data_IF_491155147359
#
_entry.id   IF_491155147359
#
_cell.length_a   1.000
_cell.length_b   1.000
_cell.length_c   1.000
_cell.angle_alpha   90.00
_cell.angle_beta   90.00
_cell.angle_gamma   90.00
#
_symmetry.space_group_name_H-M   'P 1'
#
loop_
_entity.id
_entity.type
_entity.pdbx_description
1 polymer ?
#
# COMPACT_ATOMS: atom_id res chain seq x y z
N UNK A 1 18.35 -33.52 22.82
CA UNK A 1 18.05 -34.31 24.03
C UNK A 1 16.38 -33.41 24.62
N UNK A 2 14.89 -34.22 24.48
CA UNK A 2 13.67 -33.70 24.07
C UNK A 2 13.53 -33.83 25.94
N UNK A 3 13.42 -33.10 26.52
CA UNK A 3 12.79 -33.18 28.17
C UNK A 3 10.98 -32.31 27.55
N UNK A 4 10.00 -32.99 27.71
CA UNK A 4 8.49 -32.68 27.52
C UNK A 4 8.28 -32.90 29.15
N UNK A 5 7.38 -32.21 29.46
CA UNK A 5 6.38 -32.64 30.64
C UNK A 5 4.80 -32.31 30.77
N UNK A 6 4.03 -32.70 30.76
CA UNK A 6 3.08 -32.28 30.23
C UNK A 6 2.07 -31.71 31.38
N UNK A 7 1.41 -30.88 31.37
CA UNK A 7 0.27 -29.83 31.29
C UNK A 7 -1.22 -29.79 30.64
N UNK A 8 -2.37 -30.19 31.21
CA UNK A 8 -3.33 -30.04 30.27
C UNK A 8 -4.32 -30.71 31.52
N UNK A 9 -5.58 -30.05 31.91
CA UNK A 9 -6.45 -28.89 30.56
C UNK A 9 -7.13 -27.37 31.48
N UNK A 10 -7.28 -26.43 30.21
CA UNK A 10 -8.28 -25.62 30.22
C UNK A 10 -9.03 -25.20 29.15
N UNK A 11 -9.94 -25.38 28.59
CA UNK A 11 -10.67 -24.72 27.68
C UNK A 11 -10.70 -23.32 28.00
N UNK A 12 -9.34 -22.68 26.72
CA UNK A 12 -9.83 -21.63 26.23
C UNK A 12 -10.22 -21.27 24.67
N UNK A 13 -11.18 -20.59 24.40
CA UNK A 13 -11.59 -20.17 22.82
C UNK A 13 -10.22 -19.87 22.52
N UNK A 14 -8.97 -20.38 21.58
CA UNK A 14 -7.74 -19.88 21.02
C UNK A 14 -7.81 -18.77 20.21
N UNK A 15 -7.64 -17.87 20.28
CA UNK A 15 -7.33 -16.52 19.60
C UNK A 15 -5.22 -16.52 19.72
N UNK A 16 -4.96 -17.72 18.83
CA UNK A 16 -3.87 -17.96 18.78
C UNK A 16 -2.95 -16.74 17.90
N UNK A 17 -3.08 -15.56 18.70
CA UNK A 17 -1.92 -14.35 17.83
C UNK A 17 -0.67 -14.72 17.73
N UNK A 18 0.42 -14.85 16.86
CA UNK A 18 1.43 -15.27 16.32
C UNK A 18 2.21 -14.15 16.01
N UNK A 19 2.82 -13.12 16.86
CA UNK A 19 3.71 -12.06 16.70
C UNK A 19 5.25 -12.66 16.26
N UNK A 20 5.78 -12.20 15.06
CA UNK A 20 7.10 -12.60 14.39
C UNK A 20 7.52 -11.10 13.68
N UNK A 21 9.11 -10.93 14.49
CA UNK A 21 10.03 -9.68 13.60
C UNK A 21 11.18 -10.91 13.25
N UNK A 22 11.35 -10.58 11.98
CA UNK A 22 12.61 -11.23 10.87
C UNK A 22 13.10 -10.08 11.45
N UNK A 23 14.41 -10.32 12.53
CA UNK A 23 16.02 -9.23 12.48
C UNK A 23 17.02 -10.20 11.55
N UNK A 24 17.14 -9.27 10.76
CA UNK A 24 18.75 -9.56 10.30
C UNK A 24 19.56 -8.69 10.67
N UNK A 25 20.94 -8.62 10.99
CA UNK A 25 21.79 -7.51 11.28
C UNK A 25 22.30 -7.67 9.98
N UNK A 26 22.79 -6.26 9.49
CA UNK A 26 23.92 -5.82 8.86
C UNK A 26 24.82 -5.12 9.17
N UNK A 27 26.46 -5.63 9.32
CA UNK A 27 27.62 -4.62 9.47
C UNK A 27 27.91 -4.33 8.07
N UNK A 28 28.13 -2.90 8.17
CA UNK A 28 28.30 -2.20 7.44
C UNK A 28 29.16 -1.09 7.86
N UNK A 29 30.72 -1.20 7.11
CA UNK A 29 31.98 -0.57 7.32
C UNK A 29 31.54 1.27 6.44
N UNK A 30 32.11 2.13 6.90
CA UNK A 30 32.24 3.11 7.09
C UNK A 30 32.90 3.11 5.74
N UNK A 31 32.91 4.66 5.10
CA UNK A 31 33.71 5.48 4.00
C UNK A 31 33.48 6.32 3.77
N UNK A 32 34.19 7.71 4.55
CA UNK A 32 34.39 8.93 4.51
C UNK A 32 34.16 9.35 2.53
N UNK A 33 33.94 10.62 2.33
CA UNK A 33 35.27 11.67 1.62
C UNK A 33 35.16 12.74 2.25
N UNK A 34 36.31 13.04 2.56
CA UNK A 34 37.07 14.31 2.38
C UNK A 34 36.38 15.69 1.17
N UNK A 35 36.27 17.08 2.10
CA UNK A 35 36.08 17.92 1.48
C UNK A 35 37.01 18.76 0.42
N UNK A 36 36.53 20.14 -0.25
CA UNK A 36 37.04 20.54 -1.10
C UNK A 36 36.81 21.90 -1.10
N UNK A 37 37.77 22.61 -0.59
CA UNK A 37 38.27 24.33 -0.77
C UNK A 37 37.82 25.13 -1.86
N UNK A 38 36.87 25.95 -2.56
CA UNK A 38 37.42 26.78 -3.63
C UNK A 38 37.75 28.24 -3.00
N UNK A 39 39.35 28.62 -3.76
CA UNK A 39 39.55 29.63 -3.18
C UNK A 39 39.68 30.83 -4.76
N UNK A 40 39.10 32.17 -4.38
CA UNK A 40 38.38 32.87 -5.38
C UNK A 40 39.38 33.48 -6.51
N UNK A 41 39.14 34.18 -7.55
CA UNK A 41 39.87 35.05 -8.41
C UNK A 41 38.51 36.34 -8.67
N UNK A 42 38.88 37.43 -8.75
CA UNK A 42 40.15 37.98 -8.67
C UNK A 42 39.29 39.23 -9.93
N UNK A 43 39.89 40.39 -9.74
CA UNK A 43 39.23 41.93 -10.34
C UNK A 43 39.84 42.06 -11.59
N UNK A 44 39.60 42.57 -12.34
CA UNK A 44 40.14 43.74 -13.32
C UNK A 44 39.21 44.91 -14.10
N UNK A 45 39.27 46.05 -13.87
CA UNK A 45 38.87 46.97 -14.77
C UNK A 45 39.81 47.16 -16.24
N UNK A 46 39.57 47.50 -16.84
CA UNK A 46 38.97 49.25 -17.53
C UNK A 46 38.72 48.89 -18.98
N UNK A 47 37.78 50.10 -19.74
CA UNK A 47 37.91 51.05 -20.52
C UNK A 47 36.65 51.17 -21.47
N UNK A 48 36.92 52.41 -21.18
CA UNK A 48 36.02 53.36 -21.88
C UNK A 48 36.51 53.95 -22.72
N UNK A 49 35.79 54.38 -23.85
CA UNK A 49 35.81 55.62 -25.09
C UNK A 49 34.99 55.49 -26.01
N UNK A 50 33.74 56.11 -26.03
CA UNK A 50 33.16 57.41 -26.66
C UNK A 50 32.75 57.11 -27.65
N UNK A 51 31.99 57.51 -28.35
CA UNK A 51 30.95 58.58 -29.56
C UNK A 51 30.16 58.20 -29.93
N UNK A 52 29.03 59.11 -29.77
CA UNK A 52 27.97 59.63 -29.93
C UNK A 52 27.68 59.51 -31.64
N UNK A 53 26.46 59.11 -32.00
CA UNK A 53 25.84 59.67 -33.39
C UNK A 53 24.77 59.21 -33.47
N UNK A 54 23.52 60.04 -33.68
CA UNK A 54 21.87 59.58 -33.63
C UNK A 54 21.11 59.44 -35.49
N UNK A 55 20.47 58.31 -35.29
CA UNK A 55 19.52 58.50 -36.34
C UNK A 55 18.36 58.14 -36.44
N UNK A 56 17.04 59.02 -36.01
CA UNK A 56 16.10 58.49 -37.00
C UNK A 56 14.86 58.07 -36.23
N UNK A 57 14.19 58.95 -36.32
CA UNK A 57 12.43 58.39 -35.57
C UNK A 57 11.52 57.73 -36.39
N UNK A 58 10.66 56.92 -36.24
CA UNK A 58 9.17 56.40 -36.88
C UNK A 58 9.09 55.83 -38.06
N UNK A 59 8.51 55.00 -38.50
CA UNK A 59 6.72 54.57 -37.94
C UNK A 59 6.79 53.33 -38.65
N UNK A 60 5.48 52.66 -37.23
CA UNK A 60 4.74 51.56 -37.66
C UNK A 60 4.62 50.70 -37.39
N UNK A 61 4.72 49.85 -35.95
CA UNK A 61 4.02 48.78 -36.11
C UNK A 61 3.23 48.59 -34.37
N UNK A 62 1.78 49.10 -35.02
CA UNK A 62 0.89 49.01 -33.95
C UNK A 62 -0.05 47.59 -34.40
N UNK A 63 0.99 46.58 -33.36
CA UNK A 63 0.55 45.19 -33.47
C UNK A 63 0.30 45.04 -31.48
N UNK A 64 -0.59 45.16 -30.89
CA UNK A 64 -0.85 45.20 -29.55
C UNK A 64 -0.33 44.23 -28.62
N UNK A 65 0.60 44.39 -27.84
CA UNK A 65 1.45 43.73 -26.80
C UNK A 65 0.74 44.88 -25.30
N UNK A 66 -0.55 44.47 -25.39
CA UNK A 66 -1.17 44.88 -24.15
C UNK A 66 -1.06 43.58 -22.95
N UNK A 67 0.36 43.00 -23.13
CA UNK A 67 0.26 42.30 -21.51
C UNK A 67 1.83 43.13 -20.94
N UNK A 68 0.90 44.00 -19.87
CA UNK A 68 1.80 43.86 -18.90
C UNK A 68 1.89 42.49 -17.86
N UNK A 69 3.74 42.17 -18.58
CA UNK A 69 4.12 41.24 -17.51
C UNK A 69 4.50 41.48 -16.33
N UNK A 70 3.50 41.53 -15.65
CA UNK A 70 3.66 41.63 -13.89
C UNK A 70 5.05 40.96 -13.58
N UNK A 71 6.19 41.81 -13.36
CA UNK A 71 7.06 40.99 -12.66
C UNK A 71 7.37 40.64 -11.37
N UNK A 72 6.40 39.60 -11.11
CA UNK A 72 6.17 38.93 -10.01
C UNK A 72 7.15 37.56 -10.49
N UNK A 73 8.54 37.40 -9.78
CA UNK A 73 8.77 36.10 -9.54
C UNK A 73 8.19 34.84 -9.36
N UNK A 74 8.18 33.98 -10.93
CA UNK A 74 7.24 32.64 -10.58
C UNK A 74 7.04 32.54 -8.71
N UNK A 75 6.00 32.19 -8.58
CA UNK A 75 5.55 31.57 -7.09
C UNK A 75 6.35 30.60 -6.63
N UNK A 76 7.49 30.71 -5.82
CA UNK A 76 8.52 29.86 -5.76
C UNK A 76 7.26 28.62 -4.29
N UNK A 77 7.47 27.68 -5.13
CA UNK A 77 6.39 26.58 -4.72
C UNK A 77 7.14 25.89 -3.74
N UNK A 78 6.87 26.45 -2.47
CA UNK A 78 7.30 25.72 -1.26
C UNK A 78 7.19 23.58 -1.10
N UNK A 79 8.09 23.21 -0.78
CA UNK A 79 8.52 21.86 -0.64
C UNK A 79 7.18 21.57 -0.21
N UNK A 80 6.06 20.60 -0.11
CA UNK A 80 4.90 20.36 0.86
C UNK A 80 5.54 19.55 1.95
N UNK A 81 6.90 18.90 1.93
CA UNK A 81 6.90 17.95 3.01
C UNK A 81 7.74 19.00 3.98
N UNK A 82 7.89 20.37 4.02
CA UNK A 82 7.94 20.92 5.00
C UNK A 82 6.77 21.62 5.73
N UNK A 83 5.80 20.82 5.22
CA UNK A 83 4.22 21.05 5.96
C UNK A 83 4.46 19.56 6.96
N UNK A 84 5.12 18.95 6.79
CA UNK A 84 4.67 17.93 7.92
C UNK A 84 6.09 17.56 8.99
N UNK A 85 6.99 17.91 8.64
CA UNK A 85 8.57 18.57 9.58
C UNK A 85 9.47 18.96 8.85
N UNK A 86 10.25 19.37 10.20
CA UNK A 86 11.60 20.57 9.56
C UNK A 86 12.56 19.59 8.66
N UNK A 87 13.49 19.68 8.13
CA UNK A 87 14.12 19.55 6.75
C UNK A 87 15.61 19.16 8.15
N UNK A 88 15.69 17.31 7.60
CA UNK A 88 16.31 16.40 8.50
C UNK A 88 15.39 15.83 9.99
N UNK A 89 13.92 15.83 9.51
CA UNK A 89 13.55 15.12 10.72
C UNK A 89 12.34 13.47 9.87
N UNK A 90 12.73 13.10 10.73
CA UNK A 90 12.19 11.43 10.67
C UNK A 90 10.97 11.81 9.48
N UNK A 91 10.31 12.44 9.95
CA UNK A 91 8.77 13.25 9.15
C UNK A 91 9.31 13.74 7.69
N UNK A 92 9.85 14.35 7.53
CA UNK A 92 10.63 15.08 6.75
C UNK A 92 10.98 14.32 5.61
N UNK A 93 11.95 13.54 5.77
CA UNK A 93 12.76 12.18 5.31
C UNK A 93 11.43 10.85 5.10
N UNK A 94 10.57 10.70 5.59
CA UNK A 94 10.11 9.85 5.45
C UNK A 94 9.19 10.32 3.93
N UNK A 95 8.48 11.96 4.09
CA UNK A 95 7.51 11.97 3.29
C UNK A 95 8.41 12.26 1.36
N UNK A 96 9.48 13.17 1.86
CA UNK A 96 10.14 13.29 0.75
C UNK A 96 10.53 11.43 0.24
N UNK A 97 10.84 10.31 0.64
CA UNK A 97 10.77 9.12 0.04
C UNK A 97 9.56 9.05 -0.38
N UNK A 98 8.11 9.02 0.30
CA UNK A 98 6.98 8.49 -0.22
C UNK A 98 6.81 9.75 -1.09
N UNK A 99 6.96 10.95 -1.62
CA UNK A 99 7.21 11.78 -2.89
C UNK A 99 8.17 11.09 -3.99
N UNK A 100 9.16 10.20 -3.78
CA UNK A 100 10.18 9.58 -4.61
C UNK A 100 9.11 8.34 -4.80
N UNK A 101 8.89 7.55 -4.03
CA UNK A 101 8.11 6.15 -4.01
C UNK A 101 6.52 6.85 -5.38
N UNK A 102 5.73 8.06 -5.24
CA UNK A 102 4.76 8.11 -6.12
C UNK A 102 5.26 8.20 -7.44
N UNK A 103 6.75 9.20 -7.49
CA UNK A 103 6.65 9.27 -8.53
C UNK A 103 7.39 8.33 -9.68
N UNK A 104 8.22 7.25 -8.93
CA UNK A 104 8.96 6.05 -9.31
C UNK A 104 6.96 4.88 -9.76
N UNK A 105 6.56 4.79 -8.84
CA UNK A 105 5.50 4.15 -9.47
C UNK A 105 4.28 4.66 -10.69
N UNK A 106 4.55 6.00 -10.78
CA UNK A 106 3.56 6.42 -11.60
C UNK A 106 4.84 6.43 -13.05
N UNK A 107 5.89 6.37 -13.17
CA UNK A 107 6.80 6.09 -13.89
C UNK A 107 6.59 4.68 -14.47
N UNK A 108 6.49 3.96 -13.42
CA UNK A 108 6.35 2.47 -14.02
C UNK A 108 5.07 2.23 -14.49
N UNK A 109 3.99 2.86 -14.29
CA UNK A 109 3.06 2.76 -15.12
C UNK A 109 2.83 3.46 -16.45
N UNK A 110 3.57 4.05 -16.32
CA UNK A 110 3.66 4.93 -17.73
C UNK A 110 4.21 4.15 -18.83
N UNK A 111 5.25 3.10 -18.07
CA UNK A 111 6.05 2.17 -19.23
C UNK A 111 5.31 0.91 -18.87
N UNK A 112 4.71 0.68 -18.30
CA UNK A 112 3.99 -1.03 -18.50
C UNK A 112 3.09 -0.88 -19.77
N UNK A 113 3.97 -1.57 -20.54
CA UNK A 113 3.18 -2.44 -22.10
C UNK A 113 2.29 -3.27 -21.93
N UNK A 114 2.21 -4.01 -20.50
CA UNK A 114 1.31 -5.15 -20.72
C UNK A 114 -0.34 -4.58 -20.05
N UNK A 115 -0.85 -3.17 -19.69
CA UNK A 115 -1.84 -2.85 -19.72
C UNK A 115 -1.87 -2.97 -18.24
N UNK A 116 -2.08 -3.88 -17.13
CA UNK A 116 -1.79 -4.03 -15.96
C UNK A 116 -1.91 -2.70 -15.21
N UNK A 117 -1.22 -1.79 -14.89
CA UNK A 117 -1.52 -0.87 -14.68
C UNK A 117 -2.34 0.33 -14.79
N UNK A 118 -3.04 0.19 -16.21
CA UNK A 118 -4.19 1.22 -16.42
C UNK A 118 -5.35 0.41 -16.19
N UNK A 119 -5.46 -0.93 -16.05
CA UNK A 119 -6.35 -1.97 -15.65
C UNK A 119 -7.11 -1.47 -14.23
N UNK A 120 -5.83 -1.02 -13.43
CA UNK A 120 -5.87 -0.86 -12.03
C UNK A 120 -6.24 0.84 -11.93
N UNK A 121 -6.05 1.44 -12.42
CA UNK A 121 -6.15 3.28 -12.54
C UNK A 121 -7.53 3.39 -12.65
N UNK A 122 -8.14 2.22 -13.65
CA UNK A 122 -9.65 2.47 -13.62
C UNK A 122 -10.46 1.62 -12.93
N UNK A 123 -10.32 1.37 -11.84
CA UNK A 123 -10.58 0.84 -10.68
C UNK A 123 -11.03 1.77 -9.64
N UNK A 124 -11.31 3.33 -10.22
CA UNK A 124 -12.33 4.36 -9.36
C UNK A 124 -13.69 4.29 -9.79
N UNK A 125 -14.45 3.76 -9.07
CA UNK A 125 -16.00 3.73 -9.08
C UNK A 125 -16.85 3.34 -10.21
N UNK A 126 -17.11 2.24 -10.24
CA UNK A 126 -18.29 1.40 -10.48
C UNK A 126 -19.06 1.55 -9.13
N UNK A 127 -19.52 2.70 -9.26
CA UNK A 127 -20.91 2.44 -8.35
C UNK A 127 -22.09 1.68 -8.54
N UNK A 128 -22.11 0.89 -8.52
CA UNK A 128 -23.23 0.12 -8.90
C UNK A 128 -23.68 -1.13 -6.63
N UNK A 129 -23.45 -0.09 -5.92
CA UNK A 129 -23.56 -0.83 -4.71
C UNK A 129 -24.34 -1.94 -4.34
N UNK A 130 -24.01 -2.83 -4.97
CA UNK A 130 -24.53 -4.52 -4.67
C UNK A 130 -24.98 -4.55 -2.95
N UNK A 131 -24.75 -3.68 -1.95
CA UNK A 131 -24.37 -3.93 -1.03
C UNK A 131 -25.41 -3.32 0.05
N UNK A 132 -25.99 -3.78 0.82
CA UNK A 132 -27.03 -3.01 1.77
C UNK A 132 -26.36 -2.85 2.74
N UNK A 133 -27.04 -1.28 3.63
CA UNK A 133 -26.64 -1.05 4.65
C UNK A 133 -26.09 -2.10 6.15
N UNK A 134 -27.14 -3.07 5.84
CA UNK A 134 -26.75 -4.15 6.62
C UNK A 134 -25.37 -5.19 6.59
N UNK A 135 -24.94 -5.10 5.31
CA UNK A 135 -23.58 -5.88 4.71
C UNK A 135 -22.10 -5.15 5.54
N UNK A 136 -22.31 -3.89 6.45
CA UNK A 136 -21.78 -3.52 6.94
C UNK A 136 -21.51 -3.71 8.28
N UNK A 137 -20.36 -3.70 9.08
CA UNK A 137 -19.97 -3.90 10.24
C UNK A 137 -20.89 -2.59 11.05
N UNK A 138 -21.10 -3.54 11.96
CA UNK A 138 -21.96 -2.33 13.24
C UNK A 138 -21.34 -1.28 13.73
N UNK A 139 -20.42 -1.46 13.76
CA UNK A 139 -19.45 -0.13 13.88
C UNK A 139 -18.44 0.10 13.04
N UNK A 140 -19.20 1.25 12.58
CA UNK A 140 -18.42 1.68 10.96
C UNK A 140 -16.85 2.36 10.96
N UNK A 141 -15.78 1.62 10.82
CA UNK A 141 -14.98 1.95 10.49
C UNK A 141 -14.59 2.73 9.05
N UNK A 142 -14.30 3.87 8.61
CA UNK A 142 -14.17 4.29 7.20
C UNK A 142 -13.18 3.39 6.65
N UNK A 143 -13.50 2.54 5.50
CA UNK A 143 -12.36 1.41 4.94
C UNK A 143 -12.73 0.82 3.71
N UNK A 144 -12.11 1.16 2.51
CA UNK A 144 -12.41 0.65 1.49
C UNK A 144 -12.54 -0.88 1.68
N UNK A 145 -13.36 -1.44 0.65
CA UNK A 145 -13.69 -3.25 0.71
C UNK A 145 -13.32 -3.53 -0.80
N UNK A 146 -12.71 -4.81 -0.80
CA UNK A 146 -12.31 -5.34 -2.11
C UNK A 146 -12.81 -6.45 -1.93
N UNK A 147 -13.29 -7.62 -2.31
CA UNK A 147 -13.57 -8.99 -2.26
C UNK A 147 -14.34 -9.80 -3.30
N UNK A 148 -14.29 -11.15 -3.29
CA UNK A 148 -14.99 -11.77 -3.82
C UNK A 148 -16.64 -12.06 -3.74
N UNK A 149 -17.16 -12.43 -5.06
CA UNK A 149 -18.86 -12.04 -4.89
C UNK A 149 -19.43 -12.95 -3.87
N UNK A 150 -18.74 -14.58 -4.13
CA UNK A 150 -19.30 -15.73 -3.30
C UNK A 150 -18.45 -16.35 -2.67
N UNK A 151 -18.37 -17.70 -1.52
CA UNK A 151 -18.08 -19.07 -1.49
C UNK A 151 -19.12 -19.89 -1.35
N UNK A 152 -18.90 -20.74 -2.26
CA UNK A 152 -19.61 -21.93 -1.90
C UNK A 152 -19.84 -22.43 -0.46
N UNK A 153 -21.07 -23.64 -0.02
CA UNK A 153 -20.81 -24.41 0.88
C UNK A 153 -19.63 -25.40 1.21
N UNK A 154 -19.67 -25.72 0.10
CA UNK A 154 -18.44 -26.95 -0.02
C UNK A 154 -17.28 -26.76 -0.35
N UNK A 155 -17.01 -25.38 -0.73
CA UNK A 155 -16.01 -24.46 -1.00
C UNK A 155 -15.52 -23.85 0.83
N UNK A 156 -16.24 -23.89 1.51
CA UNK A 156 -16.39 -23.51 3.11
C UNK A 156 -16.01 -24.56 3.72
N UNK A 157 -16.89 -25.77 3.67
CA UNK A 157 -16.62 -26.56 4.45
C UNK A 157 -14.77 -27.17 4.47
N UNK A 158 -14.62 -27.24 3.26
CA UNK A 158 -13.24 -27.53 2.86
C UNK A 158 -12.21 -26.38 3.49
N UNK A 159 -12.51 -24.94 3.69
CA UNK A 159 -11.79 -24.49 4.46
C UNK A 159 -11.82 -24.03 5.63
N UNK A 160 -11.75 -24.84 6.52
CA UNK A 160 -12.53 -24.42 7.90
C UNK A 160 -11.62 -23.11 8.73
N UNK A 161 -10.80 -23.02 8.31
CA UNK A 161 -10.02 -22.40 9.26
C UNK A 161 -9.87 -20.74 7.88
N UNK A 162 -10.54 -19.44 8.90
CA UNK A 162 -10.20 -17.84 8.44
C UNK A 162 -8.93 -17.31 8.78
N UNK A 163 -8.11 -17.24 8.19
CA UNK A 163 -6.43 -16.61 7.87
C UNK A 163 -6.77 -14.93 7.99
N UNK A 164 -6.29 -14.24 8.19
CA UNK A 164 -5.57 -12.67 8.22
C UNK A 164 -4.57 -12.34 8.08
N UNK A 165 -4.35 -12.01 7.18
CA UNK A 165 -2.43 -11.26 7.25
C UNK A 165 -3.13 -9.91 7.08
N UNK A 166 -2.42 -8.68 8.74
CA UNK A 166 -2.33 -7.39 8.84
C UNK A 166 -1.31 -6.93 8.82
N UNK A 167 -1.57 -6.01 7.82
CA UNK A 167 -0.67 -4.71 7.88
C UNK A 167 -0.71 -3.38 8.40
N UNK A 168 0.36 -3.39 9.56
CA UNK A 168 -0.38 -1.59 9.58
C UNK A 168 0.53 -0.83 9.03
N UNK A 169 -0.18 0.49 8.95
CA UNK A 169 0.64 1.65 8.28
C UNK A 169 0.29 2.82 9.16
N UNK A 170 1.70 3.95 8.78
CA UNK A 170 1.66 4.91 9.99
C UNK A 170 0.89 6.53 9.00
N UNK A 171 0.54 6.22 7.72
CA UNK A 171 0.31 7.51 7.01
C UNK A 171 -0.82 8.69 7.83
N UNK A 172 -1.25 9.69 7.72
CA UNK A 172 -2.33 10.23 8.60
C UNK A 172 -3.32 10.17 7.75
N UNK A 173 -3.48 9.45 6.54
CA UNK A 173 -4.95 9.54 6.08
C UNK A 173 -5.64 7.88 6.00
N UNK A 174 -6.56 7.73 5.31
CA UNK A 174 -7.51 6.42 5.17
C UNK A 174 -6.90 5.46 3.90
N UNK A 175 -5.48 5.94 3.42
CA UNK A 175 -4.83 5.18 2.45
C UNK A 175 -3.69 5.34 2.89
N UNK A 176 -2.90 3.95 2.45
CA UNK A 176 -1.02 3.64 2.96
C UNK A 176 -0.70 4.70 2.11
N UNK A 177 0.27 5.15 2.86
CA UNK A 177 1.62 6.13 2.30
C UNK A 177 2.20 5.40 0.77
N UNK A 178 2.07 6.08 -0.46
CA UNK A 178 2.73 5.28 -1.66
C UNK A 178 4.13 4.04 -1.30
N UNK A 179 5.02 4.32 -0.52
CA UNK A 179 5.95 3.66 -0.10
C UNK A 179 5.21 2.19 0.20
N UNK A 180 4.23 2.67 1.31
CA UNK A 180 3.76 0.93 2.18
C UNK A 180 2.89 0.73 1.04
N UNK A 181 1.80 1.36 0.19
CA UNK A 181 1.02 0.68 -1.18
C UNK A 181 1.73 -0.13 -1.80
N UNK A 182 3.11 0.07 -1.97
CA UNK A 182 4.17 -0.77 -2.88
C UNK A 182 4.62 -1.65 -3.20
N UNK A 183 4.91 -1.75 -1.51
CA UNK A 183 5.06 -2.87 -0.92
C UNK A 183 4.19 -3.84 -0.44
N UNK A 184 2.94 -3.28 -0.33
CA UNK A 184 1.78 -3.85 -0.02
C UNK A 184 1.36 -4.68 -1.34
N UNK A 185 1.16 -4.35 -2.39
CA UNK A 185 0.95 -4.57 -3.65
C UNK A 185 1.68 -5.60 -3.82
N UNK A 186 3.07 -5.43 -3.66
CA UNK A 186 4.32 -6.82 -4.10
C UNK A 186 4.08 -7.92 -3.20
N UNK A 187 4.03 -7.50 -1.68
CA UNK A 187 3.20 -8.98 -1.02
C UNK A 187 1.86 -9.62 -1.58
N UNK A 188 0.76 -8.77 -2.11
CA UNK A 188 -0.38 -9.46 -2.13
C UNK A 188 0.30 -10.47 -3.73
N UNK A 189 0.91 -9.74 -4.36
CA UNK A 189 1.41 -10.31 -5.76
C UNK A 189 2.31 -11.27 -5.88
N UNK A 190 3.11 -11.61 -4.83
CA UNK A 190 3.45 -12.95 -4.08
C UNK A 190 2.71 -14.23 -3.08
N UNK A 191 1.87 -13.55 -2.27
CA UNK A 191 1.01 -14.50 -1.19
C UNK A 191 -0.41 -14.91 -2.03
N UNK A 192 -1.06 -14.29 -3.07
CA UNK A 192 -2.22 -14.30 -3.90
C UNK A 192 -2.13 -15.90 -4.29
N UNK A 193 -1.07 -15.57 -5.70
CA UNK A 193 -1.05 -16.92 -6.44
C UNK A 193 -0.58 -18.47 -5.07
N UNK A 194 0.43 -17.97 -4.53
CA UNK A 194 0.81 -19.12 -3.73
C UNK A 194 0.02 -20.17 -2.93
N UNK A 195 -0.72 -19.37 -2.28
CA UNK A 195 -1.28 -19.89 -1.12
C UNK A 195 -3.18 -20.19 -1.68
N UNK A 196 -3.41 -20.01 -3.03
CA UNK A 196 -4.27 -20.20 -4.05
C UNK A 196 -3.66 -21.57 -4.79
N UNK A 197 -2.32 -21.84 -5.11
CA UNK A 197 -2.21 -22.83 -5.28
C UNK A 197 -2.73 -23.81 -4.61
N UNK A 198 -2.83 -24.96 -5.91
CA UNK A 198 -3.47 -26.83 -5.15
C UNK A 198 -5.02 -26.51 -4.13
N UNK A 199 -5.22 -25.57 -4.07
CA UNK A 199 -6.60 -25.47 -3.39
C UNK A 199 -6.13 -24.90 -1.95
N UNK A 200 -5.26 -24.49 -1.28
CA UNK A 200 -4.72 -24.34 -0.10
C UNK A 200 -5.27 -23.26 0.71
N UNK A 201 -5.47 -22.11 0.35
CA UNK A 201 -6.77 -21.31 0.15
C UNK A 201 -7.11 -20.48 -0.84
N UNK A 202 -8.56 -19.84 -0.47
CA UNK A 202 -9.43 -19.01 -1.33
C UNK A 202 -9.08 -17.47 -0.63
N UNK A 203 -8.99 -16.57 -1.14
CA UNK A 203 -9.13 -15.24 -0.99
C UNK A 203 -10.37 -15.16 -1.14
N UNK A 204 -11.02 -14.16 0.37
CA UNK A 204 -12.05 -13.84 -0.02
C UNK A 204 -12.20 -11.82 0.59
N UNK A 205 -11.24 -11.15 0.80
CA UNK A 205 -11.27 -10.06 0.62
C UNK A 205 -10.24 -9.16 1.38
N UNK A 206 -10.01 -7.90 0.50
CA UNK A 206 -8.72 -7.11 0.97
C UNK A 206 -9.98 -5.93 1.48
N UNK A 207 -9.10 -5.39 2.92
CA UNK A 207 -9.83 -4.01 3.21
C UNK A 207 -8.78 -3.48 3.72
N UNK A 208 -9.35 -2.13 3.58
CA UNK A 208 -8.02 -1.26 3.51
C UNK A 208 -8.64 0.08 4.82
N UNK A 209 -8.39 0.79 5.70
CA UNK A 209 -8.79 1.89 6.50
C UNK A 209 -8.26 1.30 7.59
N UNK A 210 -8.87 2.36 8.92
CA UNK A 210 -8.85 2.33 10.49
C UNK A 210 -6.99 2.12 10.64
N UNK A 211 -5.50 2.77 9.43
CA UNK A 211 -4.44 3.01 9.31
C UNK A 211 -3.83 0.88 9.48
N UNK A 212 -4.67 0.75 8.55
CA UNK A 212 -4.27 -0.85 8.63
C UNK A 212 -4.64 -1.24 7.21
N UNK A 213 -3.70 -2.47 6.33
CA UNK A 213 -4.76 -3.17 5.49
C UNK A 213 -4.79 -4.65 5.68
N UNK A 214 -5.72 -5.35 5.30
CA UNK A 214 -5.89 -6.94 5.67
C UNK A 214 -6.25 -7.58 4.60
N UNK A 215 -5.37 -8.61 4.56
CA UNK A 215 -5.87 -9.57 3.49
C UNK A 215 -6.26 -10.72 4.30
N UNK A 216 -7.78 -11.44 3.88
CA UNK A 216 -8.40 -12.45 4.23
C UNK A 216 -9.06 -13.10 3.64
N UNK A 217 -8.58 -14.64 4.37
CA UNK A 217 -8.77 -15.99 3.50
C UNK A 217 -9.33 -16.65 4.47
N UNK A 218 -10.03 -18.17 3.47
CA UNK A 218 -10.37 -19.26 4.08
C UNK A 218 -9.20 -20.16 3.58
N UNK A 219 -8.90 -21.31 4.57
CA UNK A 219 -7.51 -22.03 4.39
C UNK A 219 -7.91 -23.73 4.47
N UNK A 220 -7.40 -24.28 3.98
CA UNK A 220 -7.69 -25.67 4.47
C UNK A 220 -7.17 -26.07 5.88
N UNK A 221 -6.04 -25.55 6.15
CA UNK A 221 -4.71 -25.64 7.14
C UNK A 221 -4.43 -24.09 7.33
N UNK A 222 -4.32 -23.72 8.16
CA UNK A 222 -3.34 -22.37 9.14
C UNK A 222 -2.01 -23.18 9.25
N UNK A 223 -1.53 -24.19 9.82
CA UNK A 223 -0.42 -24.28 9.69
C UNK A 223 0.51 -23.93 8.26
N UNK A 224 -0.09 -24.92 7.20
CA UNK A 224 0.47 -24.92 6.25
C UNK A 224 -0.01 -23.44 5.32
N UNK A 225 -0.53 -22.55 5.32
CA UNK A 225 -0.85 -21.14 4.99
C UNK A 225 0.28 -20.31 5.48
N UNK A 226 0.11 -20.28 7.22
CA UNK A 226 1.39 -19.71 7.43
C UNK A 226 2.91 -19.99 7.13
N UNK A 227 2.90 -21.70 6.83
CA UNK A 227 4.66 -21.54 6.25
C UNK A 227 4.90 -21.43 4.95
N UNK A 228 3.49 -21.46 3.99
CA UNK A 228 3.61 -21.31 2.95
C UNK A 228 3.84 -19.62 2.69
N UNK A 229 3.03 -18.84 3.32
CA UNK A 229 3.04 -17.21 3.19
C UNK A 229 4.44 -17.11 3.69
N UNK A 230 5.38 -18.17 4.88
CA UNK A 230 6.71 -17.08 5.65
C UNK A 230 7.72 -17.54 4.65
N UNK A 231 7.26 -18.76 3.87
CA UNK A 231 8.84 -19.29 2.44
C UNK A 231 8.46 -18.48 1.38
N UNK A 232 7.21 -17.83 0.90
CA UNK A 232 7.08 -16.99 -0.23
C UNK A 232 8.00 -15.36 0.22
N UNK A 233 7.49 -14.94 1.37
CA UNK A 233 7.99 -13.48 2.02
C UNK A 233 9.44 -13.32 2.27
N UNK A 234 9.88 -14.71 2.89
CA UNK A 234 11.32 -14.68 2.66
C UNK A 234 12.85 -14.51 1.78
N UNK A 235 11.98 -14.58 0.43
CA UNK A 235 12.64 -14.06 -0.62
C UNK A 235 13.02 -12.55 -1.12
N UNK A 236 12.07 -12.02 -0.58
CA UNK A 236 12.36 -10.48 -0.56
C UNK A 236 12.46 -9.56 0.37
N UNK A 237 12.35 -10.13 1.47
CA UNK A 237 12.61 -9.30 2.95
C UNK A 237 11.52 -9.49 3.86
N UNK A 238 11.89 -8.73 4.68
CA UNK A 238 11.07 -8.61 6.27
C UNK A 238 9.42 -7.47 5.47
N UNK A 239 8.41 -8.12 5.72
CA UNK A 239 7.27 -7.44 5.48
C UNK A 239 6.64 -6.85 7.23
N UNK A 240 6.23 -5.81 7.48
CA UNK A 240 5.73 -5.96 8.71
C UNK A 240 4.23 -6.12 8.75
N UNK A 241 3.85 -7.24 8.71
CA UNK A 241 2.69 -8.45 8.86
C UNK A 241 2.47 -9.16 9.95
N UNK A 242 0.96 -9.25 10.37
CA UNK A 242 1.19 -10.03 11.38
C UNK A 242 0.27 -10.83 11.03
N UNK A 243 -0.25 -12.05 11.41
CA UNK A 243 -0.72 -13.64 10.90
C UNK A 243 -1.64 -13.90 12.09
N UNK A 244 -2.80 -13.79 12.09
CA UNK A 244 -3.82 -14.26 12.77
C UNK A 244 -4.41 -15.52 11.76
N UNK A 245 -5.29 -16.52 12.50
CA UNK A 245 -5.49 -17.62 12.41
C UNK A 245 -7.10 -18.41 13.31
N UNK A 246 -8.07 -18.16 12.62
CA UNK A 246 -9.35 -19.15 13.93
C UNK A 246 -9.70 -20.42 12.84
N UNK A 247 -10.75 -21.38 13.61
CA UNK A 247 -11.44 -22.17 12.79
C UNK A 247 -12.80 -21.68 12.95
N UNK A 248 -13.08 -21.77 11.84
CA UNK A 248 -14.47 -21.11 11.96
C UNK A 248 -15.65 -22.05 12.44
N UNK A 249 -16.78 -21.40 12.85
CA UNK A 249 -18.04 -22.69 13.44
C UNK A 249 -18.77 -23.25 11.92
N UNK A 250 -18.39 -24.58 12.39
CA UNK A 250 -19.10 -25.31 11.22
C UNK A 250 -20.79 -24.61 10.85
N UNK A 251 -20.70 -24.94 9.49
CA UNK A 251 -22.48 -24.26 8.60
C UNK A 251 -23.37 -25.13 9.34
N UNK A 252 -24.06 -24.55 9.84
CA UNK A 252 -25.42 -25.18 10.67
C UNK A 252 -26.27 -25.98 9.83
N UNK A 253 -26.36 -27.56 10.21
CA UNK A 253 -26.86 -28.22 9.06
C UNK A 253 -28.43 -27.92 9.64
N UNK A 254 -29.20 -26.68 9.52
CA UNK A 254 -30.57 -26.59 9.14
C UNK A 254 -31.09 -26.95 8.26
N UNK A 255 -32.15 -28.33 7.86
CA UNK A 255 -32.30 -28.58 6.90
C UNK A 255 -33.48 -27.74 6.39
N UNK A 256 -33.20 -27.13 5.15
CA UNK A 256 -33.83 -26.59 4.09
C UNK A 256 -33.96 -27.81 3.21
N UNK A 257 -35.26 -28.04 3.37
CA UNK A 257 -35.81 -28.87 2.36
C UNK A 257 -36.14 -27.51 1.08
N UNK A 258 -35.35 -27.91 -0.06
CA UNK A 258 -35.42 -27.10 -1.41
C UNK A 258 -34.50 -27.95 -2.07
N UNK A 259 -34.56 -28.77 -2.94
CA UNK A 259 -34.42 -29.21 -4.38
C UNK A 259 -33.63 -28.18 -5.15
N UNK A 260 -32.72 -27.49 -4.91
CA UNK A 260 -31.96 -26.81 -5.98
C UNK A 260 -30.81 -26.03 -5.84
N UNK A 261 -29.30 -26.14 -6.42
CA UNK A 261 -27.92 -25.43 -5.88
C UNK A 261 -27.25 -25.33 -4.95
N UNK A 262 -26.04 -25.18 -4.69
CA UNK A 262 -25.37 -25.09 -3.63
C UNK A 262 -25.36 -23.67 -3.25
N UNK A 263 -26.10 -23.55 -2.22
CA UNK A 263 -26.34 -21.78 -1.80
C UNK A 263 -24.47 -21.38 -1.72
N UNK A 264 -24.95 -20.63 -2.85
CA UNK A 264 -23.21 -19.80 -2.23
C UNK A 264 -23.44 -18.44 -1.59
N UNK A 265 -22.95 -18.98 -0.53
CA UNK A 265 -22.50 -17.93 0.73
C UNK A 265 -22.07 -16.17 -0.16
N UNK A 266 -22.85 -15.33 -0.37
CA UNK A 266 -22.25 -14.03 -0.66
C UNK A 266 -21.46 -13.51 0.47
N UNK A 267 -20.34 -13.04 -0.08
CA UNK A 267 -19.20 -12.24 0.84
C UNK A 267 -19.27 -10.78 0.67
N UNK A 268 -19.65 -10.33 1.95
CA UNK A 268 -20.12 -8.92 2.57
C UNK A 268 -18.89 -8.53 3.09
N UNK A 269 -18.86 -7.00 3.40
CA UNK A 269 -18.03 -6.08 4.05
C UNK A 269 -17.88 -6.49 5.73
N UNK A 270 -19.19 -6.93 6.01
CA UNK A 270 -19.45 -7.38 7.52
C UNK A 270 -18.64 -8.86 7.77
N UNK A 271 -19.28 -10.07 6.56
CA UNK A 271 -18.70 -11.35 6.99
C UNK A 271 -17.30 -11.32 6.28
N UNK A 272 -16.54 -10.15 5.76
CA UNK A 272 -15.63 -10.46 5.78
C UNK A 272 -14.69 -10.01 6.80
N UNK A 273 -14.89 -9.06 7.58
CA UNK A 273 -13.95 -8.36 8.89
C UNK A 273 -14.32 -9.45 10.05
N UNK A 274 -15.31 -9.99 10.46
CA UNK A 274 -16.05 -10.31 11.26
C UNK A 274 -15.57 -12.34 11.33
#
# INVERSE_FOLDING_TARGET
MITEKPERPLMKSGHCVRYFTAKLFRQSQGCEPSGLKSLGLGHSQMGVHNRLWLLVLASVLIAGCSSSKSNSPPPVERDPCLDVGPVKSVEYDNCVADREASKREALRALLDDTGVYSRQMQIADSDDSTYQLSDFPDTPIPMAFKGADSISETEKRALPFKVRITWKYSSKGLIPAPRDRVRMDEMERLILPAVQDKGLAKWVCTVTGGHQREWIFYTRSDEAFIAQTQAVLAQTGPYPIELSARKEPALSTEVKNSENLPEDIRITPKKCVE
#
